data_IF_226320029487
#
_entry.id   IF_226320029487
#
_cell.length_a   1.000
_cell.length_b   1.000
_cell.length_c   1.000
_cell.angle_alpha   90.00
_cell.angle_beta   90.00
_cell.angle_gamma   90.00
#
_symmetry.space_group_name_H-M   'P 1'
#
loop_
_entity.id
_entity.type
_entity.pdbx_description
1 polymer ?
#
# COMPACT_ATOMS: atom_id res chain seq x y z
N UNK A 1 -13.27 102.22 -48.10
CA UNK A 1 -12.25 102.15 -46.76
C UNK A 1 -13.22 100.71 -46.62
N UNK A 2 -12.31 99.43 -46.78
CA UNK A 2 -12.91 98.69 -45.86
C UNK A 2 -11.46 97.51 -45.36
N UNK A 3 -11.05 98.39 -44.40
CA UNK A 3 -9.75 97.41 -43.72
C UNK A 3 -10.37 96.14 -42.95
N UNK A 4 -9.88 94.72 -43.67
CA UNK A 4 -10.21 93.44 -43.43
C UNK A 4 -8.88 93.38 -42.53
N UNK A 5 -9.18 93.12 -41.16
CA UNK A 5 -8.96 92.92 -40.09
C UNK A 5 -8.38 91.26 -40.27
N UNK A 6 -7.40 90.46 -40.36
CA UNK A 6 -6.93 89.15 -40.14
C UNK A 6 -6.68 89.41 -38.52
N UNK A 7 -7.29 88.17 -37.69
CA UNK A 7 -7.37 87.35 -36.61
C UNK A 7 -5.96 85.82 -36.95
N UNK A 8 -5.27 85.90 -36.68
CA UNK A 8 -4.16 84.66 -36.47
C UNK A 8 -5.06 84.03 -34.41
N UNK A 9 -5.44 82.95 -35.35
CA UNK A 9 -5.56 82.15 -33.75
C UNK A 9 -4.12 81.04 -34.22
N UNK A 10 -3.72 81.46 -32.87
CA UNK A 10 -2.39 80.62 -32.67
C UNK A 10 -3.08 79.46 -31.65
N UNK A 11 -3.44 78.10 -32.48
CA UNK A 11 -3.32 77.25 -31.36
C UNK A 11 -1.86 76.72 -30.95
N UNK A 12 -1.72 76.83 -29.29
CA UNK A 12 -0.22 76.31 -28.82
C UNK A 12 -0.56 74.90 -28.88
N UNK A 13 0.40 73.67 -29.64
CA UNK A 13 0.25 72.34 -29.35
C UNK A 13 0.63 72.39 -27.87
N UNK A 14 -0.25 72.06 -27.08
CA UNK A 14 0.15 71.05 -25.71
C UNK A 14 1.98 70.41 -26.00
N UNK A 15 2.86 70.83 -25.18
CA UNK A 15 4.24 70.08 -25.27
C UNK A 15 3.73 68.98 -24.26
N UNK A 16 4.47 67.91 -23.64
CA UNK A 16 4.83 67.03 -23.13
C UNK A 16 5.90 65.99 -22.56
N UNK A 17 5.66 65.23 -21.74
CA UNK A 17 6.75 64.34 -21.36
C UNK A 17 6.16 63.11 -22.87
N UNK A 18 6.84 62.53 -23.15
CA UNK A 18 6.36 61.20 -24.14
C UNK A 18 6.99 59.96 -23.64
N UNK A 19 6.52 58.77 -23.26
CA UNK A 19 7.20 57.64 -23.27
C UNK A 19 6.39 56.87 -24.66
N UNK A 20 7.58 55.73 -24.56
CA UNK A 20 7.67 54.59 -25.97
C UNK A 20 6.15 53.70 -25.65
N UNK A 21 6.13 53.56 -24.16
CA UNK A 21 4.56 52.57 -23.95
C UNK A 21 3.66 53.51 -22.99
N UNK A 22 2.31 52.76 -23.10
CA UNK A 22 1.96 53.43 -21.61
C UNK A 22 1.92 52.45 -20.60
N UNK A 23 2.13 51.47 -21.05
CA UNK A 23 2.54 50.39 -19.50
C UNK A 23 3.44 49.34 -20.16
N UNK A 24 4.69 49.27 -18.66
CA UNK A 24 5.48 48.04 -18.77
C UNK A 24 5.30 46.91 -17.71
N UNK A 25 5.81 45.85 -18.14
CA UNK A 25 5.85 44.21 -17.86
C UNK A 25 6.59 44.32 -17.18
N UNK A 26 7.07 43.90 -15.57
CA UNK A 26 8.40 43.96 -14.95
C UNK A 26 8.54 42.39 -14.73
N UNK A 27 9.08 41.41 -15.10
CA UNK A 27 9.17 40.31 -13.84
C UNK A 27 9.47 40.13 -12.61
N UNK A 28 8.76 39.61 -11.48
CA UNK A 28 9.07 39.26 -10.79
C UNK A 28 10.84 39.24 -10.10
N UNK A 29 11.33 39.87 -9.41
CA UNK A 29 12.81 39.66 -9.24
C UNK A 29 13.32 40.20 -10.33
N UNK A 30 13.21 40.68 -11.30
CA UNK A 30 13.73 40.99 -12.63
C UNK A 30 14.02 42.58 -12.76
N UNK A 31 13.99 43.31 -14.34
CA UNK A 31 14.31 44.34 -14.64
C UNK A 31 13.22 44.49 -15.28
N UNK A 32 12.76 45.67 -16.05
CA UNK A 32 12.13 45.99 -17.79
C UNK A 32 12.82 47.37 -18.00
N UNK A 33 12.59 48.12 -19.59
CA UNK A 33 12.81 49.23 -19.23
C UNK A 33 11.77 49.59 -20.04
N UNK A 34 11.51 51.30 -19.77
CA UNK A 34 11.05 52.05 -20.92
C UNK A 34 11.63 53.43 -21.85
N UNK A 35 11.17 54.17 -22.35
CA UNK A 35 11.94 55.03 -22.94
C UNK A 35 11.18 56.54 -22.81
N UNK A 36 12.05 57.53 -22.41
CA UNK A 36 10.72 58.66 -21.93
C UNK A 36 11.99 60.03 -23.30
N UNK A 37 11.00 60.79 -23.61
CA UNK A 37 11.52 62.37 -24.33
C UNK A 37 11.13 63.65 -24.03
N UNK A 38 11.07 64.42 -24.68
CA UNK A 38 10.12 65.63 -24.98
C UNK A 38 9.29 65.52 -26.39
N UNK A 39 8.47 66.75 -26.18
CA UNK A 39 7.57 66.49 -27.48
C UNK A 39 8.28 67.75 -28.31
N UNK A 40 8.66 68.61 -27.79
CA UNK A 40 9.04 69.72 -28.06
C UNK A 40 10.47 70.21 -27.75
N UNK A 41 11.20 71.19 -28.40
CA UNK A 41 13.03 71.25 -27.78
C UNK A 41 12.26 72.68 -26.91
N UNK A 42 13.19 72.20 -25.19
CA UNK A 42 12.63 73.16 -24.88
C UNK A 42 13.58 74.83 -25.04
N UNK A 43 13.21 75.35 -24.19
CA UNK A 43 13.93 77.12 -24.23
C UNK A 43 15.13 76.54 -23.79
N UNK A 44 15.46 75.85 -22.61
CA UNK A 44 16.58 75.91 -21.40
C UNK A 44 16.47 74.42 -21.40
N UNK A 45 17.65 73.97 -20.29
CA UNK A 45 17.62 72.34 -19.94
C UNK A 45 16.23 72.39 -18.83
N UNK A 46 15.52 71.07 -19.63
CA UNK A 46 14.69 70.49 -18.79
C UNK A 46 14.77 69.36 -17.84
N UNK A 47 14.71 69.28 -15.95
CA UNK A 47 14.77 67.81 -15.80
C UNK A 47 13.02 67.20 -16.04
N UNK A 48 13.15 65.97 -15.76
CA UNK A 48 12.36 65.03 -15.56
C UNK A 48 12.52 64.32 -14.61
N UNK A 49 12.11 64.39 -13.38
CA UNK A 49 11.89 63.40 -12.22
C UNK A 49 11.49 62.40 -12.75
N UNK A 50 11.47 60.98 -12.34
CA UNK A 50 10.69 59.43 -12.55
C UNK A 50 10.53 58.45 -11.62
N UNK A 51 9.81 58.76 -11.13
CA UNK A 51 9.42 57.91 -9.57
C UNK A 51 7.75 57.24 -9.38
N UNK A 52 8.15 56.58 -8.66
CA UNK A 52 6.47 56.31 -8.28
C UNK A 52 6.27 56.59 -7.47
N UNK A 53 4.57 56.73 -7.74
CA UNK A 53 3.51 57.33 -6.92
C UNK A 53 2.49 57.20 -6.55
N UNK A 54 2.05 56.13 -6.67
CA UNK A 54 0.95 54.91 -6.56
C UNK A 54 1.38 54.11 -6.56
N UNK A 55 0.73 53.16 -6.11
CA UNK A 55 0.61 51.65 -5.97
C UNK A 55 1.41 50.62 -5.17
N UNK A 56 2.08 49.35 -5.21
CA UNK A 56 2.85 48.72 -5.28
C UNK A 56 4.31 48.98 -4.90
N UNK A 57 4.80 48.39 -3.43
CA UNK A 57 6.38 48.93 -3.34
C UNK A 57 7.39 48.51 -3.88
N UNK A 58 6.82 47.25 -4.31
CA UNK A 58 7.88 45.89 -5.00
C UNK A 58 8.32 46.64 -6.04
N UNK A 59 7.32 47.06 -7.16
CA UNK A 59 7.98 47.73 -8.29
C UNK A 59 8.94 49.60 -7.87
N UNK A 60 9.91 49.37 -7.96
CA UNK A 60 10.89 50.57 -7.74
C UNK A 60 11.61 50.96 -9.15
N UNK A 61 11.44 52.36 -8.91
CA UNK A 61 12.53 52.96 -10.51
C UNK A 61 14.11 53.19 -9.64
N UNK A 62 14.53 51.97 -10.66
CA UNK A 62 16.09 51.59 -10.62
C UNK A 62 17.08 51.96 -11.44
N UNK A 63 16.89 52.58 -12.00
CA UNK A 63 17.65 53.20 -13.05
C UNK A 63 17.11 54.37 -14.26
N UNK A 64 17.78 55.69 -13.96
CA UNK A 64 16.74 57.15 -14.30
C UNK A 64 15.60 57.85 -13.90
N UNK A 65 16.27 57.82 -12.79
CA UNK A 65 14.75 58.13 -11.69
C UNK A 65 15.61 60.12 -11.82
N UNK A 66 15.71 60.50 -12.78
CA UNK A 66 16.07 61.93 -13.02
C UNK A 66 16.92 62.09 -14.02
N UNK A 67 16.17 62.56 -15.31
CA UNK A 67 16.56 62.52 -16.86
C UNK A 67 16.39 64.16 -16.96
N UNK A 68 17.41 64.59 -17.67
CA UNK A 68 18.06 65.68 -18.34
C UNK A 68 17.83 65.81 -19.52
N UNK A 69 16.82 67.26 -20.37
CA UNK A 69 16.73 67.43 -21.74
C UNK A 69 17.24 68.71 -22.20
N UNK A 70 18.31 68.72 -23.01
CA UNK A 70 18.83 69.80 -23.20
C UNK A 70 18.51 70.61 -25.01
N UNK A 71 18.38 71.70 -25.02
CA UNK A 71 18.07 71.91 -26.57
C UNK A 71 18.82 70.96 -27.50
N UNK A 72 19.54 70.54 -27.59
CA UNK A 72 19.97 69.67 -28.60
C UNK A 72 19.76 67.78 -28.61
N UNK A 73 18.62 67.31 -27.35
CA UNK A 73 18.88 66.07 -27.21
C UNK A 73 17.08 65.48 -27.03
N UNK A 74 16.48 66.60 -26.80
CA UNK A 74 15.31 66.50 -25.80
C UNK A 74 14.34 65.38 -26.76
N UNK A 75 14.31 65.06 -28.21
CA UNK A 75 14.10 64.02 -28.75
C UNK A 75 14.76 63.29 -29.15
N UNK A 76 15.26 62.70 -28.18
CA UNK A 76 16.75 61.35 -27.90
C UNK A 76 15.92 60.50 -27.32
N UNK A 77 15.23 59.40 -27.20
CA UNK A 77 15.23 58.35 -25.87
C UNK A 77 16.35 58.09 -25.12
N UNK A 78 15.96 58.61 -23.87
CA UNK A 78 16.25 58.57 -22.12
C UNK A 78 15.87 56.90 -21.71
N UNK A 79 16.63 56.24 -21.18
CA UNK A 79 16.29 54.76 -20.50
C UNK A 79 15.32 55.28 -18.85
N UNK A 80 14.81 54.55 -18.90
CA UNK A 80 14.24 54.13 -17.53
C UNK A 80 14.28 53.03 -17.21
N UNK A 81 14.85 52.16 -16.31
CA UNK A 81 14.74 51.19 -15.87
C UNK A 81 13.93 50.81 -14.47
N UNK A 82 13.07 49.89 -14.47
CA UNK A 82 12.21 49.52 -13.27
C UNK A 82 12.89 48.35 -13.07
N UNK A 83 12.61 47.93 -11.56
CA UNK A 83 12.74 46.43 -10.40
C UNK A 83 11.05 46.14 -10.20
N UNK A 84 11.10 44.84 -10.41
CA UNK A 84 9.87 44.53 -9.20
C UNK A 84 10.88 43.51 -8.22
N UNK A 85 10.66 43.73 -7.26
CA UNK A 85 11.14 42.86 -6.25
C UNK A 85 10.09 41.67 -6.41
N UNK A 86 10.85 40.21 -5.24
CA UNK A 86 10.15 39.53 -5.13
C UNK A 86 9.37 39.06 -4.09
N UNK A 87 7.90 38.83 -4.08
CA UNK A 87 7.75 38.29 -3.17
C UNK A 87 7.00 36.76 -2.97
N UNK A 88 6.26 36.07 -2.53
CA UNK A 88 5.23 34.73 -2.26
C UNK A 88 4.34 35.21 -1.90
N UNK A 89 4.00 35.75 -2.74
CA UNK A 89 2.35 35.30 -3.37
C UNK A 89 2.00 35.06 -4.43
N UNK A 90 0.72 35.14 -5.91
CA UNK A 90 0.48 34.97 -7.14
C UNK A 90 -0.21 35.81 -7.70
N UNK A 91 -0.45 37.06 -6.95
CA UNK A 91 -0.68 38.09 -7.36
C UNK A 91 0.16 38.98 -8.33
N UNK A 92 -0.15 39.86 -9.59
CA UNK A 92 0.72 40.70 -10.03
C UNK A 92 0.44 41.86 -9.29
N UNK A 93 1.37 42.48 -8.29
CA UNK A 93 1.49 43.94 -8.30
C UNK A 93 1.52 45.42 -9.37
N UNK A 94 0.92 46.36 -9.01
CA UNK A 94 0.31 47.16 -9.98
C UNK A 94 1.17 48.66 -9.91
N UNK A 95 1.68 49.19 -9.95
CA UNK A 95 2.52 51.01 -9.80
C UNK A 95 1.95 51.93 -11.01
N UNK A 96 1.55 53.39 -10.45
CA UNK A 96 1.95 54.10 -11.63
C UNK A 96 3.53 54.85 -11.55
N UNK A 97 3.96 54.65 -12.37
CA UNK A 97 5.19 55.67 -12.33
C UNK A 97 5.31 57.38 -13.21
N UNK A 98 5.37 57.80 -12.42
CA UNK A 98 5.40 59.13 -12.59
C UNK A 98 6.57 59.68 -13.46
N UNK A 99 6.32 60.42 -14.57
CA UNK A 99 7.84 61.31 -15.10
C UNK A 99 7.38 63.06 -15.19
N UNK A 100 7.44 63.44 -14.06
CA UNK A 100 7.31 64.70 -13.65
C UNK A 100 8.12 65.72 -14.65
N UNK A 101 7.50 66.63 -15.18
CA UNK A 101 8.78 67.38 -15.56
C UNK A 101 8.63 68.99 -14.80
N UNK A 102 9.74 69.40 -14.53
CA UNK A 102 10.38 70.48 -14.09
C UNK A 102 9.37 71.85 -14.61
N UNK A 103 8.90 72.00 -16.27
CA UNK A 103 8.96 73.20 -16.75
C UNK A 103 7.23 73.10 -17.14
N UNK A 104 6.34 73.84 -16.28
CA UNK A 104 5.01 73.86 -16.25
C UNK A 104 4.54 73.99 -18.01
N UNK A 105 5.52 74.59 -18.23
CA UNK A 105 4.47 74.28 -20.11
C UNK A 105 4.58 73.00 -20.55
N UNK A 106 5.24 71.64 -19.81
CA UNK A 106 5.41 70.27 -20.37
C UNK A 106 3.91 69.68 -19.67
N UNK A 107 3.16 68.88 -19.99
CA UNK A 107 2.91 68.04 -19.65
C UNK A 107 3.09 66.53 -18.81
N UNK A 108 3.55 66.57 -17.42
CA UNK A 108 3.65 64.90 -17.53
C UNK A 108 3.16 64.27 -18.00
N UNK A 109 4.28 62.85 -17.59
CA UNK A 109 3.18 61.07 -18.27
C UNK A 109 3.54 60.23 -17.31
N UNK A 110 2.12 59.77 -16.95
CA UNK A 110 2.14 58.55 -16.19
C UNK A 110 2.49 57.67 -17.16
N UNK A 111 3.29 56.15 -16.58
CA UNK A 111 3.42 54.93 -16.99
C UNK A 111 2.93 54.04 -16.56
N UNK A 112 1.93 52.77 -16.47
CA UNK A 112 1.75 51.67 -15.86
C UNK A 112 2.83 50.63 -15.56
N UNK A 113 3.09 50.39 -14.27
CA UNK A 113 3.90 49.23 -14.37
C UNK A 113 2.85 48.31 -13.50
N UNK A 114 3.31 47.46 -14.45
CA UNK A 114 2.92 46.09 -13.72
C UNK A 114 3.83 44.74 -13.05
N UNK A 115 3.77 44.28 -12.39
CA UNK A 115 4.56 43.11 -12.06
C UNK A 115 4.12 41.76 -12.58
N UNK A 116 4.86 41.05 -13.32
CA UNK A 116 4.41 39.44 -13.76
C UNK A 116 4.73 38.93 -12.75
N UNK A 117 3.89 38.33 -12.13
CA UNK A 117 4.25 37.58 -10.81
C UNK A 117 4.57 35.82 -11.43
N UNK A 118 5.72 35.52 -10.74
CA UNK A 118 6.53 34.53 -10.73
C UNK A 118 5.71 32.70 -10.23
N UNK A 119 5.17 32.83 -9.41
CA UNK A 119 4.48 31.96 -8.14
C UNK A 119 3.42 31.87 -8.60
N UNK A 120 2.52 30.30 -8.45
CA UNK A 120 1.20 29.98 -8.70
C UNK A 120 1.19 28.47 -7.42
N UNK A 121 -0.42 28.75 -7.16
CA UNK A 121 -0.95 27.59 -6.56
C UNK A 121 -0.91 26.44 -6.76
N UNK A 122 -0.43 25.32 -6.02
CA UNK A 122 -0.34 23.78 -5.83
C UNK A 122 -1.13 23.77 -4.73
N UNK A 123 -2.18 22.96 -5.14
CA UNK A 123 -3.07 22.16 -3.87
C UNK A 123 -2.64 20.87 -4.08
N UNK A 124 -1.93 20.00 -2.70
CA UNK A 124 -1.49 18.82 -2.51
C UNK A 124 -2.51 17.93 -1.43
N UNK A 125 -3.66 16.84 -1.60
CA UNK A 125 -4.92 16.63 -0.92
C UNK A 125 -4.11 15.03 -0.84
N UNK A 126 -5.13 14.15 -0.08
CA UNK A 126 -5.64 12.90 0.00
C UNK A 126 -6.50 12.65 0.06
N UNK A 127 -7.05 10.77 -0.01
CA UNK A 127 -8.07 10.36 -0.32
C UNK A 127 -8.90 9.90 1.07
N UNK A 128 -8.22 10.09 2.19
CA UNK A 128 -8.55 10.29 3.20
C UNK A 128 -8.33 8.80 4.34
N UNK A 129 -7.39 8.64 3.25
CA UNK A 129 -6.52 7.36 4.02
C UNK A 129 -5.06 7.19 4.14
N UNK A 130 -4.60 8.69 4.18
CA UNK A 130 -3.46 9.32 4.48
C UNK A 130 -3.12 10.51 4.81
N UNK A 131 -1.69 11.16 4.65
CA UNK A 131 -1.70 12.39 4.70
C UNK A 131 -0.24 12.74 3.71
N UNK A 132 -0.17 13.78 3.18
CA UNK A 132 0.77 14.49 2.13
C UNK A 132 1.16 15.60 3.01
N UNK A 133 2.61 15.79 2.27
CA UNK A 133 3.63 16.90 2.62
C UNK A 133 4.49 17.68 1.27
N UNK A 134 3.65 18.91 0.90
CA UNK A 134 2.92 20.04 1.79
C UNK A 134 1.41 19.27 1.85
N UNK A 135 0.72 19.66 2.18
CA UNK A 135 -0.77 19.24 2.38
C UNK A 135 -1.80 20.45 2.19
N UNK A 136 -2.59 20.69 1.52
CA UNK A 136 -3.47 22.00 0.88
C UNK A 136 -2.92 22.29 0.07
N UNK A 137 -3.51 23.85 -0.02
CA UNK A 137 -2.87 24.79 -1.06
C UNK A 137 -1.59 25.04 -0.47
N UNK A 138 -0.44 25.63 -1.46
CA UNK A 138 0.48 26.16 -1.33
C UNK A 138 0.99 26.81 -2.57
N UNK A 139 1.84 27.95 -2.33
CA UNK A 139 2.49 28.63 -3.50
C UNK A 139 4.19 28.73 -3.69
N UNK A 140 4.31 28.30 -5.11
CA UNK A 140 5.43 27.28 -5.48
C UNK A 140 5.74 28.20 -6.91
N UNK A 141 6.96 28.43 -6.94
CA UNK A 141 7.08 28.96 -8.68
C UNK A 141 7.40 28.18 -9.84
N UNK A 142 6.63 28.80 -10.72
CA UNK A 142 5.88 28.30 -12.05
C UNK A 142 7.33 27.90 -13.03
N UNK A 143 7.17 26.50 -13.01
CA UNK A 143 7.72 25.62 -13.74
C UNK A 143 8.86 24.97 -13.07
N UNK A 144 9.07 25.54 -11.47
CA UNK A 144 9.92 24.75 -10.85
C UNK A 144 9.41 23.65 -10.41
N UNK A 145 10.03 22.71 -10.04
CA UNK A 145 9.73 21.41 -9.35
C UNK A 145 9.77 21.53 -7.92
N UNK A 146 8.57 21.32 -7.38
CA UNK A 146 8.24 20.97 -5.82
C UNK A 146 8.07 19.55 -5.56
N UNK A 147 9.62 19.55 -4.18
CA UNK A 147 8.36 18.02 -3.34
C UNK A 147 7.62 18.01 -3.13
N UNK A 148 6.75 17.09 -3.28
CA UNK A 148 5.39 16.21 -2.37
C UNK A 148 5.89 14.98 -2.08
N UNK A 149 5.47 14.56 -0.85
CA UNK A 149 5.68 12.79 -0.22
C UNK A 149 3.89 13.10 0.54
N UNK A 150 4.05 11.38 0.56
CA UNK A 150 2.56 10.68 0.99
C UNK A 150 3.11 10.01 2.10
N UNK A 151 2.00 9.84 3.20
CA UNK A 151 2.47 8.73 4.45
C UNK A 151 0.99 8.49 4.59
N UNK A 152 1.02 6.63 4.05
CA UNK A 152 -0.22 6.31 4.24
C UNK A 152 -0.75 5.85 5.32
N UNK A 153 -2.29 5.87 6.20
CA UNK A 153 -2.19 5.39 7.42
C UNK A 153 -1.84 4.10 7.87
N UNK A 154 -2.00 3.56 8.87
CA UNK A 154 -2.32 2.36 9.39
C UNK A 154 -3.13 1.37 8.19
N UNK A 155 -2.81 0.17 7.88
CA UNK A 155 -3.78 -0.57 6.97
C UNK A 155 -3.94 -0.53 5.52
N UNK A 156 -3.00 0.86 5.20
CA UNK A 156 -3.15 1.42 3.68
C UNK A 156 -1.83 1.64 3.40
N UNK A 157 -1.95 1.28 1.61
CA UNK A 157 -0.49 1.43 1.31
C UNK A 157 -0.60 2.64 0.12
N UNK A 158 0.37 3.64 -0.38
CA UNK A 158 0.29 4.19 -1.08
C UNK A 158 0.19 3.66 -2.56
N UNK A 159 -0.84 3.97 -3.03
CA UNK A 159 -1.58 3.66 -4.53
C UNK A 159 -0.58 4.54 -5.38
N UNK A 160 -0.65 5.78 -6.04
CA UNK A 160 -0.30 6.46 -6.60
C UNK A 160 -0.67 8.06 -6.25
N UNK A 161 0.34 8.74 -7.25
CA UNK A 161 -0.71 9.71 -7.16
C UNK A 161 -0.84 10.71 -8.56
N UNK A 162 -2.26 11.44 -9.19
CA UNK A 162 -3.13 11.83 -9.62
C UNK A 162 -3.11 13.78 -9.80
N UNK A 163 -3.30 14.03 -11.10
CA UNK A 163 -3.86 15.22 -11.01
C UNK A 163 -5.30 15.39 -10.84
N UNK A 164 -6.34 16.65 -10.25
CA UNK A 164 -7.54 16.42 -9.56
C UNK A 164 -8.02 17.64 -10.72
N UNK A 165 -6.49 18.46 -10.98
CA UNK A 165 -7.60 20.15 -10.92
C UNK A 165 -6.28 20.66 -12.45
N UNK A 166 -6.68 21.21 -12.97
CA UNK A 166 -5.30 21.82 -13.75
C UNK A 166 -4.51 20.98 -14.43
N UNK A 167 -3.10 21.35 -14.51
CA UNK A 167 -1.97 20.60 -15.42
C UNK A 167 -0.74 20.96 -14.30
N UNK A 168 -0.39 19.61 -13.80
CA UNK A 168 0.45 19.09 -12.97
C UNK A 168 1.63 17.87 -14.01
N UNK A 169 2.55 18.27 -14.01
CA UNK A 169 3.91 17.04 -14.16
C UNK A 169 4.09 16.55 -13.04
N UNK A 170 3.91 15.35 -12.63
CA UNK A 170 4.35 15.05 -11.53
C UNK A 170 4.93 13.87 -12.06
N UNK A 171 6.75 13.64 -11.32
CA UNK A 171 7.68 13.01 -12.25
C UNK A 171 7.98 11.32 -12.04
N UNK A 172 7.30 10.78 -10.77
CA UNK A 172 6.63 9.55 -10.91
C UNK A 172 5.58 9.34 -9.64
N UNK A 173 4.76 9.39 -10.58
CA UNK A 173 3.21 8.78 -10.07
C UNK A 173 2.93 7.44 -8.98
N UNK A 174 4.07 6.65 -9.04
CA UNK A 174 3.94 5.65 -8.26
C UNK A 174 5.40 5.78 -7.45
N UNK A 175 5.65 6.73 -7.43
CA UNK A 175 6.78 6.99 -6.38
C UNK A 175 5.99 7.68 -4.87
N UNK A 176 6.03 7.24 -3.56
CA UNK A 176 6.04 7.94 -2.72
C UNK A 176 5.93 9.12 -2.50
N UNK A 177 7.41 9.39 -2.51
CA UNK A 177 8.07 10.69 -2.45
C UNK A 177 8.09 11.24 -4.15
N UNK A 178 8.07 12.50 -4.16
CA UNK A 178 8.24 12.54 -5.90
C UNK A 178 8.32 14.12 -5.97
N UNK A 179 8.26 14.67 -7.01
CA UNK A 179 7.97 16.25 -7.60
C UNK A 179 6.94 16.56 -8.37
N UNK A 180 5.95 17.28 -8.01
CA UNK A 180 5.18 18.19 -9.15
C UNK A 180 5.65 19.84 -9.78
N UNK A 181 5.48 19.89 -10.98
CA UNK A 181 5.96 20.99 -11.91
C UNK A 181 4.25 21.39 -12.22
N UNK A 182 4.00 22.77 -11.95
CA UNK A 182 2.74 23.54 -12.44
C UNK A 182 3.39 25.03 -12.69
N UNK A 183 2.47 25.44 -14.15
CA UNK A 183 2.89 26.53 -14.77
C UNK A 183 1.22 27.31 -14.64
N UNK A 184 0.48 27.13 -13.84
CA UNK A 184 -1.02 27.82 -13.48
C UNK A 184 -1.65 26.87 -12.18
N UNK A 185 -2.73 27.55 -11.57
CA UNK A 185 -2.83 26.93 -10.25
C UNK A 185 -4.00 25.41 -10.76
N UNK A 186 -3.42 24.42 -10.20
CA UNK A 186 -3.46 23.11 -9.68
C UNK A 186 -3.65 22.24 -8.89
N UNK A 187 -3.72 20.97 -8.72
CA UNK A 187 -4.53 20.46 -7.68
C UNK A 187 -3.85 19.02 -8.20
N UNK A 188 -3.05 18.22 -7.26
CA UNK A 188 -2.32 16.88 -6.98
C UNK A 188 -3.03 15.94 -5.40
N UNK A 189 -3.50 14.82 -6.15
CA UNK A 189 -3.83 13.66 -4.73
C UNK A 189 -3.49 12.53 -4.95
N UNK A 190 -2.74 12.34 -3.05
CA UNK A 190 -2.71 10.65 -3.12
C UNK A 190 -3.62 10.35 -3.06
N UNK A 191 -3.56 8.50 -3.67
CA UNK A 191 -4.39 7.82 -3.82
C UNK A 191 -4.20 6.53 -2.72
N UNK A 192 -4.51 5.95 -1.90
CA UNK A 192 -4.37 4.81 -0.91
C UNK A 192 -5.06 3.30 -1.21
N UNK A 193 -4.56 2.46 -0.75
CA UNK A 193 -5.44 0.89 -1.48
C UNK A 193 -5.17 0.47 -0.11
N UNK A 194 -5.82 0.24 0.56
CA UNK A 194 -6.42 -1.08 2.29
C UNK A 194 -5.45 -2.11 1.68
N UNK A 195 -4.57 -2.46 2.93
CA UNK A 195 -3.68 -3.57 2.59
C UNK A 195 -4.49 -5.12 2.37
N UNK A 196 -4.18 -5.95 1.90
CA UNK A 196 -4.68 -7.48 1.85
C UNK A 196 -3.78 -8.08 2.00
N UNK A 197 -4.31 -9.60 2.57
CA UNK A 197 -3.23 -10.79 2.90
C UNK A 197 -3.31 -12.07 2.34
N UNK A 198 -2.81 -13.10 1.96
CA UNK A 198 -2.66 -13.99 1.70
C UNK A 198 -2.78 -15.23 2.94
N UNK A 199 -4.11 -15.82 2.13
CA UNK A 199 -4.52 -16.86 3.40
C UNK A 199 -3.93 -17.94 2.68
N UNK A 200 -3.26 -19.55 2.83
CA UNK A 200 -3.32 -20.34 1.61
C UNK A 200 -3.13 -21.41 2.44
N UNK A 201 -3.14 -22.42 1.92
CA UNK A 201 -3.54 -23.79 2.75
C UNK A 201 -3.17 -25.13 2.24
N UNK A 202 -1.93 -25.88 2.76
CA UNK A 202 -1.15 -26.97 2.52
C UNK A 202 -1.32 -28.06 3.10
N UNK A 203 -1.48 -29.46 2.30
CA UNK A 203 -2.50 -30.49 2.42
C UNK A 203 -1.45 -31.48 3.79
N UNK A 204 0.04 -30.92 3.85
CA UNK A 204 0.20 -31.55 5.09
C UNK A 204 0.88 -32.82 4.81
N UNK A 205 1.25 -33.45 4.11
CA UNK A 205 1.26 -34.88 3.68
C UNK A 205 0.16 -35.63 3.70
N UNK A 206 -1.22 -35.00 3.17
CA UNK A 206 -2.07 -36.16 2.93
C UNK A 206 -2.53 -36.56 2.11
N UNK A 207 -3.16 -38.20 1.73
CA UNK A 207 -3.06 -39.05 0.58
C UNK A 207 -3.59 -38.93 -0.33
N UNK A 208 -4.84 -38.10 0.14
CA UNK A 208 -5.92 -37.62 -0.93
C UNK A 208 -6.56 -36.73 -0.54
N UNK A 209 -7.05 -36.20 -1.85
CA UNK A 209 -8.09 -34.93 -1.67
C UNK A 209 -7.52 -33.39 -1.80
N UNK A 210 -7.94 -32.39 -1.93
CA UNK A 210 -7.21 -31.20 -2.37
C UNK A 210 -7.52 -30.12 -1.25
N UNK A 211 -6.65 -29.56 -1.24
CA UNK A 211 -6.56 -28.01 0.01
C UNK A 211 -7.52 -26.76 -0.63
N UNK A 212 -8.06 -26.10 0.23
CA UNK A 212 -9.21 -25.29 0.00
C UNK A 212 -8.51 -24.24 -0.41
N UNK A 213 -9.26 -23.73 -1.63
CA UNK A 213 -9.01 -22.14 -2.49
C UNK A 213 -8.31 -21.12 -1.09
N UNK A 214 -7.03 -20.45 -2.22
CA UNK A 214 -7.09 -19.58 -1.21
C UNK A 214 -8.06 -18.42 -0.90
N UNK A 215 -7.46 -17.88 -0.10
CA UNK A 215 -8.33 -16.77 0.58
C UNK A 215 -7.48 -15.24 1.10
N UNK A 216 -8.31 -14.00 1.00
CA UNK A 216 -7.75 -12.96 0.91
C UNK A 216 -8.01 -12.35 2.14
N UNK A 217 -7.53 -11.93 3.41
CA UNK A 217 -7.51 -11.29 4.81
C UNK A 217 -7.61 -10.03 4.37
N UNK A 218 -8.63 -9.20 4.36
CA UNK A 218 -8.78 -8.14 4.41
C UNK A 218 -8.17 -7.15 5.74
N UNK A 219 -7.18 -6.18 5.57
CA UNK A 219 -6.45 -5.28 6.85
C UNK A 219 -7.59 -5.20 7.89
N UNK A 220 -7.51 -5.32 9.29
CA UNK A 220 -8.38 -5.30 10.25
C UNK A 220 -9.84 -5.96 10.03
N UNK A 221 -10.23 -6.74 8.86
CA UNK A 221 -11.59 -7.42 8.95
C UNK A 221 -11.05 -9.34 9.62
N UNK A 222 -11.70 -9.64 10.48
CA UNK A 222 -11.43 -10.90 10.59
C UNK A 222 -12.00 -11.53 9.37
N UNK A 223 -10.99 -13.31 9.25
CA UNK A 223 -11.14 -13.94 8.18
C UNK A 223 -11.82 -15.41 8.68
N UNK A 224 -12.81 -15.99 8.44
CA UNK A 224 -13.53 -17.34 8.66
C UNK A 224 -12.42 -17.77 7.67
N UNK A 225 -11.69 -18.98 8.22
CA UNK A 225 -10.29 -20.17 7.88
C UNK A 225 -11.59 -21.14 7.22
N UNK A 226 -10.92 -21.42 6.10
CA UNK A 226 -11.60 -22.46 5.53
C UNK A 226 -12.07 -23.88 6.24
N UNK A 227 -13.38 -24.57 5.99
CA UNK A 227 -13.15 -25.74 6.12
C UNK A 227 -12.32 -26.73 4.89
N UNK A 228 -12.28 -28.64 6.03
CA UNK A 228 -11.51 -29.52 5.02
C UNK A 228 -12.47 -29.57 4.01
N UNK A 229 -12.93 -28.28 3.14
CA UNK A 229 -14.13 -28.57 1.73
C UNK A 229 -13.85 -29.85 0.43
N UNK A 230 -12.08 -29.89 0.06
CA UNK A 230 -11.54 -30.57 -0.54
C UNK A 230 -11.91 -31.82 -0.32
N UNK A 231 -11.77 -32.63 1.29
CA UNK A 231 -12.05 -33.76 1.52
C UNK A 231 -10.17 -34.46 1.73
N UNK A 232 -9.27 -33.08 2.16
CA UNK A 232 -8.21 -33.96 2.70
C UNK A 232 -8.16 -35.27 3.55
N UNK A 233 -7.53 -36.11 3.40
CA UNK A 233 -7.55 -37.13 4.07
C UNK A 233 -6.07 -37.83 4.04
N UNK A 234 -5.70 -38.35 5.15
CA UNK A 234 -4.58 -39.52 5.48
C UNK A 234 -5.17 -40.57 6.13
N UNK A 235 -4.34 -41.61 5.65
CA UNK A 235 -3.89 -42.80 6.02
C UNK A 235 -3.61 -42.71 7.70
N UNK A 236 -4.63 -43.87 8.71
CA UNK A 236 -4.20 -43.75 9.55
C UNK A 236 -4.68 -42.34 10.88
N UNK A 237 -5.33 -41.19 10.07
CA UNK A 237 -5.00 -40.03 10.51
C UNK A 237 -6.47 -39.38 10.68
N UNK A 238 -7.05 -38.72 11.55
CA UNK A 238 -7.99 -37.91 11.48
C UNK A 238 -7.74 -36.56 11.76
N UNK A 239 -7.96 -35.99 10.47
CA UNK A 239 -8.28 -34.71 10.12
C UNK A 239 -8.70 -33.09 11.38
N UNK A 240 -7.60 -32.38 12.21
CA UNK A 240 -8.12 -31.69 13.22
C UNK A 240 -8.09 -30.33 13.19
N UNK A 241 -7.91 -30.10 11.96
CA UNK A 241 -7.65 -28.24 11.85
C UNK A 241 -6.56 -28.35 11.04
N UNK A 242 -6.06 -27.19 10.82
CA UNK A 242 -4.52 -26.38 10.52
C UNK A 242 -4.32 -25.62 11.56
N UNK A 243 -2.80 -25.85 11.34
CA UNK A 243 -1.43 -25.11 12.11
C UNK A 243 -0.73 -24.25 11.62
N UNK A 244 -0.24 -23.76 11.94
CA UNK A 244 0.96 -22.20 11.48
C UNK A 244 1.76 -23.08 11.13
N UNK A 245 2.10 -24.27 11.86
CA UNK A 245 3.85 -25.10 11.51
C UNK A 245 3.36 -26.44 10.77
N UNK A 246 4.51 -26.61 10.30
CA UNK A 246 4.50 -28.05 9.25
C UNK A 246 4.23 -29.75 10.19
N UNK A 247 5.25 -29.53 11.46
CA UNK A 247 5.57 -29.90 12.74
C UNK A 247 4.23 -30.05 13.69
N UNK A 248 3.12 -29.23 13.21
CA UNK A 248 2.05 -29.19 14.56
C UNK A 248 2.61 -28.29 15.77
N UNK A 249 3.63 -27.89 16.17
CA UNK A 249 4.14 -27.19 17.09
C UNK A 249 3.52 -25.12 16.99
N UNK A 250 2.58 -24.94 15.69
CA UNK A 250 2.44 -23.67 15.81
C UNK A 250 1.44 -23.84 16.23
N UNK A 251 0.80 -22.68 16.21
CA UNK A 251 -0.91 -21.98 16.88
C UNK A 251 -1.60 -23.00 16.14
N UNK A 252 -2.76 -23.55 16.50
CA UNK A 252 -3.80 -24.46 16.07
C UNK A 252 -4.73 -24.21 15.78
N UNK A 253 -5.74 -23.94 14.82
CA UNK A 253 -7.08 -23.51 14.56
C UNK A 253 -8.04 -24.50 13.84
N UNK A 254 -9.12 -24.22 14.35
CA UNK A 254 -9.93 -25.27 13.94
C UNK A 254 -10.38 -24.97 12.57
N UNK A 255 -11.61 -26.08 12.18
CA UNK A 255 -12.32 -25.98 11.21
C UNK A 255 -13.68 -24.69 11.27
N UNK A 256 -13.41 -23.60 10.30
CA UNK A 256 -13.96 -22.05 10.61
C UNK A 256 -13.97 -21.15 11.43
N UNK A 257 -12.35 -21.53 12.13
CA UNK A 257 -12.17 -20.28 13.32
C UNK A 257 -11.79 -19.15 12.19
N UNK A 258 -11.79 -18.39 13.26
CA UNK A 258 -11.43 -16.84 13.07
C UNK A 258 -9.69 -16.16 13.13
N UNK A 259 -9.70 -16.08 12.07
CA UNK A 259 -8.18 -15.52 11.63
C UNK A 259 -7.68 -13.96 11.78
N UNK A 260 -7.40 -13.54 13.35
CA UNK A 260 -8.00 -11.54 13.04
C UNK A 260 -5.81 -11.23 12.98
N UNK A 261 -5.28 -11.88 13.02
CA UNK A 261 -3.78 -11.07 12.55
C UNK A 261 -3.92 -10.83 10.99
N UNK A 262 -3.18 -9.50 11.42
CA UNK A 262 -3.29 -8.90 9.79
C UNK A 262 -1.86 -9.30 9.61
N UNK A 263 -1.89 -10.48 8.61
CA UNK A 263 -0.59 -10.63 7.90
C UNK A 263 -1.05 -12.15 6.81
N UNK A 264 0.34 -12.10 5.88
CA UNK A 264 0.14 -13.43 4.99
C UNK A 264 0.51 -14.76 6.16
N UNK A 265 -0.27 -15.91 5.99
CA UNK A 265 0.01 -16.96 6.19
C UNK A 265 -0.92 -18.36 5.05
N UNK A 266 1.01 -19.55 5.55
CA UNK A 266 0.56 -20.35 5.27
C UNK A 266 0.01 -21.22 6.27
N UNK A 267 -1.08 -22.06 6.02
CA UNK A 267 -1.65 -22.85 7.28
C UNK A 267 -1.75 -24.51 7.01
N UNK A 268 -0.93 -25.38 7.82
CA UNK A 268 -0.70 -26.46 7.44
C UNK A 268 -1.75 -27.48 8.11
N UNK A 269 -2.45 -28.38 6.99
CA UNK A 269 -3.19 -29.82 8.19
C UNK A 269 -2.94 -30.12 9.13
N UNK A 270 -3.11 -29.96 10.00
CA UNK A 270 -3.12 -30.69 11.54
C UNK A 270 -3.59 -32.08 11.44
N UNK A 271 -3.10 -33.30 11.80
CA UNK A 271 -3.21 -34.63 11.76
C UNK A 271 -3.03 -35.28 13.39
N UNK A 272 -4.62 -36.03 13.58
CA UNK A 272 -4.22 -36.54 15.05
C UNK A 272 -4.49 -37.88 14.50
N UNK A 273 -3.56 -38.72 15.18
CA UNK A 273 -3.08 -40.31 15.10
C UNK A 273 -4.55 -41.13 15.07
N UNK A 274 -5.25 -41.83 14.66
CA UNK A 274 -6.00 -42.21 15.01
C UNK A 274 -5.82 -43.68 15.95
N UNK A 275 -6.62 -44.38 17.19
CA UNK A 275 -6.38 -45.29 17.24
C UNK A 275 -7.51 -46.02 17.72
N UNK A 276 -7.25 -47.83 17.77
CA UNK A 276 -8.16 -48.91 17.54
C UNK A 276 -7.90 -49.58 18.61
N UNK A 277 -9.32 -50.50 18.90
CA UNK A 277 -9.36 -51.33 20.25
C UNK A 277 -9.01 -52.46 19.66
N UNK A 278 -7.99 -53.47 20.29
CA UNK A 278 -8.13 -54.65 20.09
C UNK A 278 -8.60 -55.86 21.40
N UNK A 279 -9.53 -56.18 20.94
CA UNK A 279 -10.19 -57.15 22.01
C UNK A 279 -10.08 -58.93 22.04
N UNK A 280 -8.89 -59.31 22.47
CA UNK A 280 -8.54 -60.98 23.06
C UNK A 280 -9.00 -61.65 23.78
N UNK A 281 -9.82 -62.58 23.34
CA UNK A 281 -9.92 -63.55 24.33
C UNK A 281 -9.93 -65.01 24.47
N UNK A 282 -9.98 -65.57 25.56
CA UNK A 282 -9.13 -67.11 25.58
C UNK A 282 -9.52 -67.61 26.86
N UNK A 283 -10.29 -68.59 26.86
CA UNK A 283 -11.19 -69.34 27.52
C UNK A 283 -9.69 -70.18 28.74
N UNK A 284 -8.69 -70.72 28.11
CA UNK A 284 -7.73 -71.12 28.81
C UNK A 284 -5.93 -70.36 28.02
N UNK A 285 -5.09 -71.08 28.98
CA UNK A 285 -3.97 -70.14 28.55
C UNK A 285 -3.53 -68.79 29.06
N UNK A 286 -2.34 -68.41 28.76
CA UNK A 286 -2.31 -66.94 29.24
C UNK A 286 -2.03 -66.13 27.49
N UNK A 287 -3.02 -65.56 26.95
CA UNK A 287 -3.04 -64.20 26.19
C UNK A 287 -1.83 -62.75 26.52
N UNK A 288 -1.56 -62.82 25.58
CA UNK A 288 -0.68 -61.44 25.07
C UNK A 288 -0.82 -60.90 23.84
N UNK A 289 -1.35 -59.65 23.42
CA UNK A 289 -2.07 -58.50 24.65
C UNK A 289 -3.50 -59.79 25.16
N UNK A 290 -3.86 -59.40 26.56
CA UNK A 290 -5.06 -60.00 26.93
C UNK A 290 -6.41 -59.08 27.42
N UNK A 291 -7.45 -59.23 27.28
CA UNK A 291 -8.76 -57.83 27.41
C UNK A 291 -8.39 -57.15 26.22
N UNK A 292 -9.29 -55.96 26.80
CA UNK A 292 -9.29 -54.91 25.82
C UNK A 292 -8.05 -53.83 26.10
N UNK A 293 -7.23 -53.69 24.57
CA UNK A 293 -5.86 -52.69 24.49
C UNK A 293 -6.82 -51.94 23.55
N UNK A 294 -5.72 -50.73 23.61
CA UNK A 294 -5.69 -49.62 22.57
C UNK A 294 -4.39 -49.05 22.13
N UNK A 295 -4.43 -49.15 20.67
CA UNK A 295 -3.36 -49.48 19.49
C UNK A 295 -3.11 -47.95 18.81
N UNK A 296 -1.91 -47.37 18.59
CA UNK A 296 -2.29 -46.90 17.19
C UNK A 296 -2.83 -47.00 15.96
N UNK A 297 -3.13 -46.65 15.08
CA UNK A 297 -3.25 -46.79 13.41
C UNK A 297 -2.26 -47.45 13.07
N UNK A 298 -2.07 -48.71 12.49
CA UNK A 298 -0.85 -49.22 11.61
C UNK A 298 0.25 -49.51 12.48
N UNK A 299 -0.10 -50.05 13.91
CA UNK A 299 1.08 -50.56 14.78
C UNK A 299 0.55 -52.08 14.64
N UNK A 300 2.70 -52.61 14.84
CA UNK A 300 2.22 -54.15 14.60
C UNK A 300 1.58 -54.45 15.81
N UNK A 301 0.93 -55.75 15.88
CA UNK A 301 0.71 -55.80 16.74
C UNK A 301 1.22 -57.69 16.44
N UNK A 302 1.70 -58.22 17.68
CA UNK A 302 2.35 -59.48 18.37
C UNK A 302 0.96 -59.93 19.39
N UNK A 303 0.66 -60.71 18.89
CA UNK A 303 -0.64 -61.56 19.60
C UNK A 303 -0.11 -63.14 20.06
N UNK A 304 -0.01 -63.78 21.35
CA UNK A 304 0.69 -64.78 21.70
C UNK A 304 -0.55 -65.84 22.52
N UNK A 305 -1.05 -67.33 22.44
CA UNK A 305 -1.18 -67.47 24.14
C UNK A 305 -0.44 -69.07 24.71
N UNK A 306 0.06 -68.25 25.68
CA UNK A 306 1.12 -69.18 26.15
C UNK A 306 0.25 -70.43 27.04
N UNK A 307 1.04 -71.24 27.07
CA UNK A 307 0.57 -72.27 28.04
C UNK A 307 0.21 -73.40 26.72
N UNK A 308 -0.58 -73.25 25.84
CA UNK A 308 -0.69 -74.85 25.24
C UNK A 308 0.25 -75.50 25.30
N UNK A 309 -0.05 -77.21 25.75
CA UNK A 309 -1.18 -77.45 25.94
C UNK A 309 -1.18 -76.99 27.58
N UNK A 310 -2.69 -76.86 28.04
CA UNK A 310 -2.73 -76.22 29.26
C UNK A 310 -3.70 -77.38 29.81
N UNK A 311 -3.91 -77.28 31.39
CA UNK A 311 -3.99 -77.74 32.12
C UNK A 311 -4.82 -78.99 31.95
N UNK A 312 -3.76 -80.04 32.80
CA UNK A 312 -4.13 -81.35 32.97
C UNK A 312 -5.34 -81.68 34.57
N UNK A 313 -6.01 -82.46 33.95
CA UNK A 313 -7.54 -82.27 35.13
C UNK A 313 -7.91 -83.65 34.67
N UNK A 314 -7.24 -84.68 35.45
CA UNK A 314 -7.12 -86.09 35.33
C UNK A 314 -6.48 -86.69 34.07
N UNK A 315 -7.51 -87.37 32.75
CA UNK A 315 -7.10 -87.66 31.48
C UNK A 315 -7.26 -87.06 30.66
N UNK A 316 -7.27 -85.64 30.73
CA UNK A 316 -7.83 -83.99 29.94
C UNK A 316 -6.74 -83.24 29.99
N UNK A 317 -5.76 -82.52 28.23
CA UNK A 317 -5.52 -81.30 28.36
C UNK A 317 -6.26 -80.63 26.97
N UNK A 318 -6.27 -79.29 27.42
CA UNK A 318 -6.75 -78.47 25.92
C UNK A 318 -5.09 -77.77 25.39
N UNK A 319 -5.30 -78.02 24.12
CA UNK A 319 -4.20 -77.67 23.01
C UNK A 319 -5.20 -76.59 22.27
N UNK A 320 -4.68 -75.48 22.59
CA UNK A 320 -5.15 -74.36 21.49
C UNK A 320 -4.43 -74.41 19.66
N UNK A 321 -5.97 -74.70 19.15
CA UNK A 321 -5.78 -75.36 17.44
C UNK A 321 -5.46 -74.11 16.76
N UNK A 322 -5.87 -73.15 17.21
CA UNK A 322 -5.66 -71.88 16.02
C UNK A 322 -6.06 -70.04 17.11
N UNK A 323 -7.11 -69.78 16.04
CA UNK A 323 -7.48 -68.71 16.51
C UNK A 323 -8.81 -68.58 15.05
N UNK A 324 -10.20 -67.57 15.68
CA UNK A 324 -10.56 -66.43 14.94
C UNK A 324 -10.51 -64.96 15.42
N UNK A 325 -10.38 -64.20 14.26
CA UNK A 325 -10.63 -63.25 14.51
C UNK A 325 -11.35 -62.11 13.14
N UNK A 326 -11.83 -60.73 13.95
CA UNK A 326 -12.53 -59.70 13.13
C UNK A 326 -11.59 -58.55 13.08
N UNK A 327 -12.14 -58.06 12.01
CA UNK A 327 -11.10 -55.87 12.18
C UNK A 327 -9.66 -56.25 10.84
N UNK A 328 -8.74 -56.05 11.60
CA UNK A 328 -7.34 -56.30 11.30
C UNK A 328 -6.37 -57.52 11.42
N UNK A 329 -7.27 -58.74 12.23
CA UNK A 329 -7.04 -59.62 12.61
C UNK A 329 -7.45 -60.87 11.56
N UNK A 330 -6.38 -61.56 10.54
CA UNK A 330 -7.05 -62.53 10.18
C UNK A 330 -7.78 -63.69 10.10
N UNK A 331 -9.29 -63.91 9.28
CA UNK A 331 -10.19 -64.13 10.07
C UNK A 331 -10.02 -65.53 11.13
N UNK A 332 -9.15 -66.43 10.39
CA UNK A 332 -8.78 -67.23 11.65
C UNK A 332 -7.17 -68.05 10.91
N UNK A 333 -6.51 -68.30 11.96
CA UNK A 333 -5.47 -69.23 11.86
C UNK A 333 -4.98 -70.49 12.58
N UNK A 334 -3.92 -71.22 12.05
CA UNK A 334 -3.63 -72.25 13.31
C UNK A 334 -2.31 -71.73 14.01
N UNK A 335 -2.17 -72.44 14.91
CA UNK A 335 -1.32 -72.33 16.36
C UNK A 335 -1.52 -71.37 17.11
N UNK A 336 -0.10 -70.74 18.12
CA UNK A 336 -0.25 -69.98 19.45
C UNK A 336 -0.15 -68.90 19.24
N UNK A 337 0.48 -67.99 17.98
CA UNK A 337 0.76 -66.80 17.69
C UNK A 337 0.42 -66.49 16.13
N UNK A 338 0.42 -64.87 16.23
CA UNK A 338 -0.10 -64.14 15.16
C UNK A 338 0.55 -62.81 15.12
N UNK A 339 0.98 -62.37 13.54
CA UNK A 339 1.50 -60.92 13.80
C UNK A 339 0.17 -60.19 12.71
N UNK A 340 0.10 -58.93 13.04
CA UNK A 340 -0.96 -58.30 12.27
C UNK A 340 -0.85 -56.61 12.39
N UNK A 341 -1.18 -55.93 11.45
CA UNK A 341 -1.18 -54.53 11.88
C UNK A 341 -2.45 -53.92 11.91
N UNK A 342 -2.33 -53.36 12.97
CA UNK A 342 -3.83 -52.92 13.03
C UNK A 342 -4.52 -51.60 12.69
N UNK A 343 -5.60 -51.67 11.44
CA UNK A 343 -5.55 -50.41 11.37
C UNK A 343 -7.59 -50.44 11.31
N UNK A 344 -8.28 -51.15 12.03
CA UNK A 344 -9.61 -50.94 12.47
C UNK A 344 -9.48 -52.01 13.89
N UNK A 345 -10.40 -51.36 14.68
CA UNK A 345 -11.40 -52.38 15.58
C UNK A 345 -11.40 -53.73 15.44
N UNK A 346 -10.89 -54.44 16.47
CA UNK A 346 -10.40 -55.84 16.11
C UNK A 346 -10.50 -56.91 17.45
N UNK A 347 -10.48 -58.40 16.89
CA UNK A 347 -11.07 -59.29 17.94
C UNK A 347 -10.11 -60.34 17.33
N UNK A 348 -9.61 -61.17 18.35
CA UNK A 348 -9.02 -62.27 18.56
C UNK A 348 -9.72 -63.42 19.89
N UNK A 349 -10.35 -64.50 19.10
CA UNK A 349 -10.55 -65.50 20.51
C UNK A 349 -9.78 -66.77 20.02
N UNK A 350 -9.20 -67.05 20.64
CA UNK A 350 -8.20 -68.51 20.81
C UNK A 350 -8.96 -69.50 20.85
N UNK A 351 -8.91 -70.96 20.04
CA UNK A 351 -9.59 -71.65 19.66
C UNK A 351 -9.08 -72.65 20.87
N UNK A 352 -9.41 -73.60 21.49
CA UNK A 352 -9.14 -74.64 22.40
C UNK A 352 -10.09 -76.18 22.02
N UNK A 353 -9.30 -76.79 22.07
CA UNK A 353 -9.61 -78.57 21.76
C UNK A 353 -9.22 -79.60 22.90
N UNK A 354 -10.12 -80.62 23.35
CA UNK A 354 -9.71 -81.57 24.85
C UNK A 354 -9.00 -82.43 23.90
N UNK A 355 -8.35 -82.84 24.48
CA UNK A 355 -7.64 -83.78 24.13
C UNK A 355 -7.47 -84.81 25.07
N UNK A 356 -7.76 -86.45 25.42
CA UNK A 356 -7.65 -87.22 26.35
C UNK A 356 -6.43 -88.62 26.21
N UNK A 357 -5.99 -88.45 27.46
CA UNK A 357 -5.24 -89.67 27.89
C UNK A 357 -5.91 -91.05 28.26
N UNK A 358 -5.08 -92.23 27.14
CA UNK A 358 -6.33 -93.46 27.14
C UNK A 358 -4.76 -94.16 27.88
N UNK A 359 -4.92 -94.28 29.07
CA UNK A 359 -4.04 -95.74 29.64
C UNK A 359 -4.95 -97.14 29.07
N UNK A 360 -3.88 -97.70 28.41
CA UNK A 360 -4.15 -99.02 27.67
C UNK A 360 -3.28 -99.83 28.56
N UNK A 361 -3.67 -100.77 29.48
CA UNK A 361 -3.30 -101.73 30.30
C UNK A 361 -3.49 -103.20 29.43
N UNK A 362 -1.95 -103.26 28.94
CA UNK A 362 -1.92 -104.27 28.11
C UNK A 362 -1.46 -105.75 29.29
N UNK A 363 -2.40 -106.56 29.68
CA UNK A 363 -1.85 -108.10 30.31
C UNK A 363 -1.18 -108.85 29.00
N UNK A 364 -0.38 -109.15 29.31
CA UNK A 364 0.79 -109.83 28.30
C UNK A 364 0.31 -111.07 29.37
N UNK A 365 0.08 -112.48 28.23
CA UNK A 365 0.57 -113.61 28.93
C UNK A 365 1.48 -114.46 30.13
#
# INVERSE_FOLDING_TARGET
>A
DASTTLYAKWTLTPVSVISDVDTVHVPEGGTNTFQVKLSNQPSSNVTVTVSRTLGDLDIAVQAGGTLTFTTGDWDTDQVVTLAAASDADAENGSSTITCDVSDAAYTDKNVTATETDKDTTLTVSNDGNGATAPSGAVIVEKGVSTNIAATANEGYTFANWSVTNGVATIADTNAVSTTATINAPAAVRASFVLKSYTVSYDANGADIGTVPSVQTKTHGVDLVLAVNSGSLAKTGYTFAGWNMATDGNGTDYAEGDTYTTNAAVTLYACWTLKTYTLTVYSDHGSPTPSGVTTNNAGASVDAVVAGSPVEIVGISQYLCTGWVGTGSVPASGPGTNLNFTITEDSTIIWQWSTNYWVELNVTGE
#
